data_IF_956485130842
#
_entry.id   IF_956485130842
#
_cell.length_a   1.000
_cell.length_b   1.000
_cell.length_c   1.000
_cell.angle_alpha   90.00
_cell.angle_beta   90.00
_cell.angle_gamma   90.00
#
_symmetry.space_group_name_H-M   'P 1'
#
loop_
_entity.id
_entity.type
_entity.pdbx_description
1 polymer ?
#
# COMPACT_ATOMS: atom_id res chain seq x y z
N UNK A 1 -105.19 -10.68 15.82
CA UNK A 1 -103.94 -10.83 16.57
C UNK A 1 -102.65 -10.61 16.05
N UNK A 2 -101.83 -9.32 15.83
CA UNK A 2 -100.81 -9.34 14.58
C UNK A 2 -99.31 -9.25 16.07
N UNK A 3 -98.67 -10.12 15.54
CA UNK A 3 -96.90 -10.61 15.90
C UNK A 3 -96.38 -9.95 15.52
N UNK A 4 -95.87 -8.80 15.80
CA UNK A 4 -94.84 -7.66 14.94
C UNK A 4 -92.94 -8.86 15.37
N UNK A 5 -92.34 -8.82 14.27
CA UNK A 5 -91.11 -9.68 14.24
C UNK A 5 -90.06 -8.61 14.17
N UNK A 6 -89.16 -8.04 15.51
CA UNK A 6 -87.95 -7.38 15.48
C UNK A 6 -87.01 -7.48 14.64
N UNK A 7 -85.94 -6.99 13.64
CA UNK A 7 -85.03 -7.08 13.17
C UNK A 7 -83.54 -7.60 13.79
N UNK A 8 -82.57 -8.23 14.07
CA UNK A 8 -81.44 -8.43 14.80
C UNK A 8 -80.31 -7.84 13.86
N UNK A 9 -79.60 -6.59 14.00
CA UNK A 9 -79.17 -6.15 13.79
C UNK A 9 -77.47 -6.67 13.74
N UNK A 10 -76.90 -7.50 12.53
CA UNK A 10 -75.63 -7.70 12.97
C UNK A 10 -74.43 -6.55 12.91
N UNK A 11 -73.40 -6.19 13.99
CA UNK A 11 -72.58 -5.72 13.39
C UNK A 11 -71.36 -6.18 13.33
N UNK A 12 -70.69 -6.37 12.07
CA UNK A 12 -70.00 -6.69 11.75
C UNK A 12 -68.63 -6.09 12.10
N UNK A 13 -67.85 -6.10 12.51
CA UNK A 13 -66.26 -5.84 13.22
C UNK A 13 -65.62 -6.09 11.45
N UNK A 14 -65.03 -4.57 10.77
CA UNK A 14 -64.21 -4.37 9.93
C UNK A 14 -62.43 -4.66 10.74
N UNK A 15 -62.14 -5.62 10.74
CA UNK A 15 -60.50 -5.43 11.19
C UNK A 15 -59.85 -5.04 10.02
N UNK A 16 -59.39 -4.13 9.83
CA UNK A 16 -58.33 -2.83 9.23
C UNK A 16 -56.88 -3.38 9.57
N UNK A 17 -56.98 -4.17 8.78
CA UNK A 17 -55.01 -4.85 9.01
C UNK A 17 -54.17 -3.93 8.33
N UNK A 18 -53.32 -3.04 9.43
CA UNK A 18 -52.42 -2.42 9.11
C UNK A 18 -51.01 -3.09 8.85
N UNK A 19 -50.95 -3.20 7.02
CA UNK A 19 -49.96 -3.95 6.55
C UNK A 19 -48.83 -2.47 6.84
N UNK A 20 -47.94 -3.12 8.15
CA UNK A 20 -47.03 -2.15 8.36
C UNK A 20 -45.75 -2.16 7.06
N UNK A 21 -45.98 -1.28 6.00
CA UNK A 21 -44.75 -1.79 4.64
C UNK A 21 -43.48 -1.72 5.74
N UNK A 22 -42.73 -2.72 5.89
CA UNK A 22 -41.53 -2.94 6.07
C UNK A 22 -40.45 -2.07 5.38
N UNK A 23 -39.84 -0.65 5.34
CA UNK A 23 -39.02 -0.02 4.76
C UNK A 23 -38.20 -0.85 3.51
N UNK A 24 -37.82 -1.67 2.36
CA UNK A 24 -36.87 -2.30 1.63
C UNK A 24 -35.91 -1.13 2.05
N UNK A 25 -34.30 -1.84 2.50
CA UNK A 25 -33.91 -0.73 2.25
C UNK A 25 -32.90 -1.23 1.10
N UNK A 26 -33.58 0.47 0.12
CA UNK A 26 -32.33 0.16 -1.13
C UNK A 26 -30.89 -0.59 -1.05
N UNK A 27 -30.66 -1.11 -2.29
CA UNK A 27 -29.35 -1.80 -2.65
C UNK A 27 -28.50 -0.82 -2.09
N UNK A 28 -27.34 -0.71 -1.75
CA UNK A 28 -26.06 0.67 -1.87
C UNK A 28 -25.80 0.29 -3.38
N UNK A 29 -25.49 1.52 -4.36
CA UNK A 29 -25.68 1.69 -5.69
C UNK A 29 -25.02 3.35 -6.24
N UNK A 30 -23.94 3.03 -6.60
CA UNK A 30 -23.02 4.32 -7.07
C UNK A 30 -22.08 4.17 -7.54
N UNK A 31 -20.90 5.38 -8.60
CA UNK A 31 -20.22 4.72 -9.45
C UNK A 31 -18.71 5.42 -8.30
N UNK A 32 -17.57 4.51 -7.98
CA UNK A 32 -17.04 4.45 -7.32
C UNK A 32 -15.46 4.23 -7.99
N UNK A 33 -14.34 5.30 -8.52
CA UNK A 33 -13.28 5.41 -9.08
C UNK A 33 -12.23 5.28 -7.82
N UNK A 34 -10.93 4.43 -9.17
CA UNK A 34 -9.54 3.82 -7.95
C UNK A 34 -8.50 3.84 -9.18
N UNK A 35 -8.00 5.33 -8.54
CA UNK A 35 -7.33 5.87 -9.81
C UNK A 35 -5.31 5.59 -9.16
N UNK A 36 -4.71 4.95 -9.77
CA UNK A 36 -3.63 4.55 -9.42
C UNK A 36 -2.08 5.14 -10.21
N UNK A 37 -0.84 5.68 -9.85
CA UNK A 37 -0.01 6.74 -9.68
C UNK A 37 0.47 5.98 -11.03
N UNK A 38 1.25 4.90 -11.21
CA UNK A 38 2.27 4.60 -12.36
C UNK A 38 2.36 2.83 -11.96
N UNK A 39 2.67 2.74 -12.66
CA UNK A 39 3.05 0.59 -13.50
C UNK A 39 4.65 0.20 -12.76
N UNK A 40 5.42 1.37 -12.18
CA UNK A 40 6.85 0.59 -11.48
C UNK A 40 6.63 -0.05 -10.67
N UNK A 41 5.39 0.15 -9.86
CA UNK A 41 5.61 -0.82 -8.42
C UNK A 41 4.15 -1.78 -8.97
N UNK A 42 4.18 -3.22 -9.26
CA UNK A 42 3.90 -4.12 -10.13
C UNK A 42 2.52 -4.58 -9.35
N UNK A 43 2.90 -4.24 -7.60
CA UNK A 43 1.30 -4.88 -7.26
C UNK A 43 0.20 -4.08 -7.12
N UNK A 44 0.41 -2.75 -7.50
CA UNK A 44 -1.07 -2.20 -7.86
C UNK A 44 -2.16 -2.71 -9.02
N UNK A 45 -1.34 -3.41 -10.04
CA UNK A 45 -2.13 -4.01 -10.97
C UNK A 45 -2.81 -5.78 -10.59
N UNK A 46 -1.68 -6.04 -10.11
CA UNK A 46 -1.21 -7.38 -9.24
C UNK A 46 -2.15 -7.73 -8.30
N UNK A 47 -2.53 -6.90 -7.29
CA UNK A 47 -3.16 -6.88 -5.77
C UNK A 47 -3.84 -5.93 -5.78
N UNK A 48 -3.51 -4.63 -5.11
CA UNK A 48 -4.47 -3.38 -5.29
C UNK A 48 -5.80 -3.44 -5.91
N UNK A 49 -5.57 -3.71 -6.95
CA UNK A 49 -7.04 -3.31 -8.12
C UNK A 49 -7.78 -4.44 -7.82
N UNK A 50 -6.90 -5.86 -8.14
CA UNK A 50 -7.69 -6.82 -8.07
C UNK A 50 -8.47 -6.93 -6.65
N UNK A 51 -7.70 -6.69 -5.75
CA UNK A 51 -8.37 -6.59 -3.96
C UNK A 51 -9.57 -5.63 -3.81
N UNK A 52 -9.25 -4.41 -4.33
CA UNK A 52 -10.01 -3.29 -4.45
C UNK A 52 -11.81 -4.23 -4.86
N UNK A 53 -11.83 -4.21 -5.94
CA UNK A 53 -12.75 -4.99 -6.95
C UNK A 53 -13.26 -5.90 -6.03
N UNK A 54 -12.53 -6.64 -5.68
CA UNK A 54 -13.56 -8.01 -5.08
C UNK A 54 -14.34 -7.64 -3.67
N UNK A 55 -13.60 -6.96 -3.24
CA UNK A 55 -14.41 -6.26 -1.96
C UNK A 55 -15.11 -5.66 -2.06
N UNK A 56 -15.56 -4.68 -3.10
CA UNK A 56 -16.33 -3.57 -3.68
C UNK A 56 -17.76 -4.79 -4.20
N UNK A 57 -17.34 -5.67 -4.50
CA UNK A 57 -18.03 -6.65 -5.36
C UNK A 57 -19.12 -6.92 -4.49
N UNK A 58 -18.28 -7.90 -2.96
CA UNK A 58 -18.98 -7.94 -1.66
C UNK A 58 -19.90 -7.18 -1.21
N UNK A 59 -19.54 -6.18 -1.51
CA UNK A 59 -20.28 -5.10 -0.11
C UNK A 59 -21.20 -4.29 -1.10
N UNK A 60 -20.99 -4.18 -2.67
CA UNK A 60 -22.01 -3.61 -3.54
C UNK A 60 -21.87 -3.86 -4.78
N UNK A 61 -22.58 -5.05 -4.84
CA UNK A 61 -22.73 -5.61 -6.01
C UNK A 61 -23.17 -4.59 -7.29
N UNK A 62 -23.80 -3.67 -6.92
CA UNK A 62 -24.76 -2.77 -7.97
C UNK A 62 -23.87 -1.66 -8.46
N UNK A 63 -22.71 -1.80 -7.39
CA UNK A 63 -21.75 -0.58 -7.64
C UNK A 63 -20.66 -0.32 -8.71
N UNK A 64 -20.52 0.47 -9.61
CA UNK A 64 -19.70 0.67 -10.89
C UNK A 64 -18.90 1.31 -10.27
N UNK A 65 -17.24 0.46 -10.86
CA UNK A 65 -15.98 0.77 -10.37
C UNK A 65 -15.33 1.21 -11.69
N UNK A 66 -14.86 2.39 -11.70
CA UNK A 66 -13.74 3.01 -12.76
C UNK A 66 -12.24 2.50 -12.56
N UNK A 67 -11.42 2.29 -13.12
CA UNK A 67 -10.21 1.88 -13.17
C UNK A 67 -9.04 2.59 -13.85
N UNK A 68 -8.23 3.43 -13.42
CA UNK A 68 -7.35 4.12 -14.28
C UNK A 68 -5.84 3.92 -13.59
N UNK A 69 -4.76 4.15 -14.28
CA UNK A 69 -3.62 4.46 -14.13
C UNK A 69 -2.95 5.50 -14.78
N UNK A 70 -1.97 6.30 -14.07
CA UNK A 70 -1.73 7.56 -14.65
C UNK A 70 -0.04 7.64 -15.35
N UNK A 71 0.30 6.13 -14.86
CA UNK A 71 1.82 5.89 -16.16
C UNK A 71 2.60 6.88 -15.83
N UNK A 72 2.49 7.36 -14.15
CA UNK A 72 3.50 8.62 -13.44
C UNK A 72 3.41 9.86 -13.93
N UNK A 73 2.43 10.15 -14.91
CA UNK A 73 1.99 11.22 -15.61
C UNK A 73 1.17 11.82 -14.51
N UNK A 74 1.28 12.94 -13.96
CA UNK A 74 0.29 13.71 -13.16
C UNK A 74 -0.57 14.09 -13.42
N UNK A 75 -0.24 15.43 -14.79
CA UNK A 75 -0.97 16.00 -16.08
C UNK A 75 -2.00 14.91 -16.07
N UNK A 76 -1.82 13.71 -16.40
CA UNK A 76 -2.56 12.60 -16.71
C UNK A 76 -3.82 11.99 -15.83
N UNK A 77 -2.75 11.95 -14.54
CA UNK A 77 -3.92 11.54 -13.14
C UNK A 77 -5.13 12.96 -13.37
N UNK A 78 -4.70 13.87 -13.38
CA UNK A 78 -5.91 15.15 -13.11
C UNK A 78 -6.51 14.96 -14.13
N UNK A 79 -6.20 14.93 -15.81
CA UNK A 79 -7.31 14.66 -16.64
C UNK A 79 -8.11 12.95 -16.03
N UNK A 80 -7.78 12.19 -15.83
CA UNK A 80 -8.52 11.21 -15.27
C UNK A 80 -9.31 11.13 -14.35
N UNK A 81 -8.57 11.88 -13.37
CA UNK A 81 -9.41 12.60 -12.07
C UNK A 81 -10.86 13.52 -12.72
N UNK A 82 -10.62 14.56 -13.43
CA UNK A 82 -11.78 15.01 -13.76
C UNK A 82 -13.01 14.14 -15.28
N UNK A 83 -12.52 13.56 -15.58
CA UNK A 83 -13.18 12.37 -16.03
C UNK A 83 -14.24 11.86 -15.06
N UNK A 84 -13.29 10.97 -14.32
CA UNK A 84 -14.35 10.05 -13.78
C UNK A 84 -15.17 10.73 -12.74
N UNK A 85 -15.31 12.30 -12.41
CA UNK A 85 -15.99 12.86 -11.68
C UNK A 85 -17.46 13.29 -13.13
N UNK A 86 -17.05 13.53 -13.92
CA UNK A 86 -17.78 13.96 -15.23
C UNK A 86 -18.60 12.20 -15.21
N UNK A 87 -18.26 11.06 -15.42
CA UNK A 87 -19.00 9.88 -15.42
C UNK A 87 -19.77 9.67 -14.09
N UNK A 88 -19.97 10.54 -13.29
CA UNK A 88 -20.82 10.45 -12.18
C UNK A 88 -20.29 9.52 -10.39
N UNK A 89 -18.91 9.50 -10.39
CA UNK A 89 -18.43 8.90 -9.51
C UNK A 89 -18.72 9.93 -8.25
N UNK A 90 -18.92 9.20 -6.88
CA UNK A 90 -19.63 9.71 -5.74
C UNK A 90 -18.27 9.73 -4.79
N UNK A 91 -17.19 9.02 -4.90
CA UNK A 91 -16.38 8.47 -4.14
C UNK A 91 -15.53 8.32 -5.16
N UNK A 92 -13.85 9.07 -5.14
CA UNK A 92 -12.83 9.05 -5.52
C UNK A 92 -11.85 8.35 -4.23
N UNK A 93 -11.03 7.11 -5.09
CA UNK A 93 -10.15 6.51 -4.52
C UNK A 93 -8.58 6.56 -5.11
N UNK A 94 -7.97 7.64 -4.59
CA UNK A 94 -6.51 8.11 -5.19
C UNK A 94 -5.32 7.68 -4.53
N UNK A 95 -4.39 6.57 -5.24
CA UNK A 95 -2.50 6.76 -4.73
C UNK A 95 -2.52 8.13 -5.86
N UNK A 96 -1.69 9.22 -5.18
CA UNK A 96 -1.33 10.45 -6.45
C UNK A 96 0.24 9.90 -6.82
N UNK A 97 -0.09 10.41 -7.70
CA UNK A 97 1.92 10.60 -8.76
C UNK A 97 2.04 11.92 -7.90
N UNK A 98 1.83 12.75 -7.84
CA UNK A 98 2.30 13.74 -6.88
C UNK A 98 1.11 14.25 -5.99
N UNK A 99 1.88 13.93 -4.16
CA UNK A 99 0.94 14.16 -3.47
C UNK A 99 1.17 15.96 -3.49
N UNK A 100 1.63 16.51 -3.39
CA UNK A 100 1.12 18.04 -3.25
C UNK A 100 0.46 18.89 -4.45
N UNK A 101 0.47 18.34 -5.67
CA UNK A 101 -0.63 18.41 -6.60
C UNK A 101 -2.04 18.39 -6.94
N UNK A 102 -1.98 16.78 -6.22
CA UNK A 102 -3.45 16.53 -6.00
C UNK A 102 -4.06 16.86 -4.87
N UNK A 103 -3.33 17.66 -3.90
CA UNK A 103 -4.70 18.65 -3.18
C UNK A 103 -5.54 19.41 -4.18
N UNK A 104 -5.31 20.09 -5.03
CA UNK A 104 -6.03 20.72 -6.26
C UNK A 104 -7.48 19.62 -6.29
N UNK A 105 -7.04 18.61 -6.48
CA UNK A 105 -8.23 17.54 -7.24
C UNK A 105 -8.83 17.37 -6.36
N UNK A 106 -8.51 17.08 -4.71
CA UNK A 106 -9.27 17.20 -3.44
C UNK A 106 -9.76 18.29 -3.36
N UNK A 107 -9.75 19.27 -3.36
CA UNK A 107 -10.65 20.67 -3.33
C UNK A 107 -11.91 20.85 -4.36
N UNK A 108 -11.16 20.23 -5.38
CA UNK A 108 -12.34 20.13 -6.58
C UNK A 108 -13.30 18.79 -6.39
N UNK A 109 -12.73 17.90 -6.18
CA UNK A 109 -13.77 17.20 -5.75
C UNK A 109 -14.90 17.18 -4.54
N UNK A 110 -14.34 17.77 -3.68
CA UNK A 110 -15.17 18.28 -2.20
C UNK A 110 -16.10 19.35 -2.95
N UNK A 111 -15.45 20.63 -3.43
CA UNK A 111 -16.43 21.46 -3.83
C UNK A 111 -17.91 20.60 -4.10
N UNK A 112 -17.66 19.77 -5.04
CA UNK A 112 -18.91 18.89 -6.24
C UNK A 112 -19.68 18.04 -5.19
N UNK A 113 -19.32 17.56 -3.61
CA UNK A 113 -19.83 16.84 -2.74
C UNK A 113 -19.51 15.52 -3.18
N UNK A 114 -18.03 15.58 -4.01
CA UNK A 114 -17.84 13.89 -4.05
C UNK A 114 -16.40 13.78 -3.08
N UNK A 115 -16.61 12.11 -2.71
CA UNK A 115 -15.80 11.90 -1.58
C UNK A 115 -14.25 11.57 -2.08
N UNK A 116 -13.39 11.89 -1.11
CA UNK A 116 -11.80 11.34 -1.49
C UNK A 116 -11.04 10.99 -0.68
N UNK A 117 -10.86 9.37 -1.12
CA UNK A 117 -10.27 8.53 -0.11
C UNK A 117 -8.60 8.47 -0.85
N UNK A 118 -7.31 9.23 0.40
CA UNK A 118 -6.57 8.62 -0.12
C UNK A 118 -5.80 7.27 -0.09
N UNK A 119 -5.38 6.77 -0.77
CA UNK A 119 -4.52 5.56 -1.00
C UNK A 119 -3.76 5.19 -0.99
N UNK A 120 -2.22 4.86 0.14
CA UNK A 120 -1.08 4.29 -0.51
C UNK A 120 -0.48 5.71 0.25
N UNK A 121 -0.73 6.45 -0.96
CA UNK A 121 0.28 7.69 -0.78
C UNK A 121 -0.49 9.00 0.09
N UNK A 122 -0.31 9.79 1.13
CA UNK A 122 -1.29 10.71 1.71
C UNK A 122 -0.92 12.02 0.75
N UNK A 123 -2.10 12.74 1.34
CA UNK A 123 -2.27 14.46 0.64
C UNK A 123 -1.98 15.18 1.30
N UNK A 124 -0.72 15.62 2.11
CA UNK A 124 -0.23 16.62 3.47
C UNK A 124 -0.98 17.42 3.32
N UNK A 125 -1.24 18.48 1.82
CA UNK A 125 -1.78 19.39 1.91
C UNK A 125 -2.65 20.17 1.87
N UNK A 126 -3.73 19.19 2.23
CA UNK A 126 -5.05 19.12 2.09
C UNK A 126 -5.74 17.73 2.81
N UNK A 127 -6.90 18.09 3.55
CA UNK A 127 -7.63 17.35 4.50
C UNK A 127 -8.36 16.42 3.34
N UNK A 128 -7.58 14.91 2.98
CA UNK A 128 -9.28 14.19 2.45
C UNK A 128 -10.10 13.86 3.37
N UNK A 129 -11.01 12.70 2.90
CA UNK A 129 -12.16 12.57 3.85
C UNK A 129 -12.11 11.30 4.39
N UNK A 130 -11.04 10.72 3.68
CA UNK A 130 -10.04 9.47 4.75
C UNK A 130 -9.00 8.95 4.19
N UNK A 131 -7.89 8.29 5.06
CA UNK A 131 -6.57 7.99 4.28
C UNK A 131 -6.46 6.72 4.76
N UNK A 132 -6.15 5.93 3.59
CA UNK A 132 -5.83 4.12 3.85
C UNK A 132 -4.53 3.90 3.35
N UNK A 133 -3.73 2.94 4.24
CA UNK A 133 -1.97 2.84 3.84
C UNK A 133 -1.49 2.40 4.96
N UNK A 134 -0.35 1.72 5.04
CA UNK A 134 0.48 0.96 6.45
C UNK A 134 1.14 2.17 6.66
N UNK A 135 1.36 1.64 8.03
CA UNK A 135 2.04 2.70 8.51
C UNK A 135 3.66 3.13 8.18
N UNK A 136 3.73 3.99 7.54
CA UNK A 136 5.13 3.66 6.32
C UNK A 136 5.99 4.62 7.28
N UNK A 137 5.94 5.36 8.37
CA UNK A 137 7.40 6.02 9.12
C UNK A 137 7.64 4.65 10.03
N UNK A 138 6.68 3.91 10.86
CA UNK A 138 6.92 2.56 11.12
C UNK A 138 7.85 1.13 10.05
N UNK A 139 7.33 2.01 8.39
CA UNK A 139 7.94 0.48 7.59
C UNK A 139 9.50 1.19 7.77
N UNK A 140 9.71 2.48 7.69
CA UNK A 140 11.46 3.15 7.32
C UNK A 140 12.47 2.69 8.77
N UNK A 141 11.60 2.61 9.96
CA UNK A 141 11.85 2.73 10.97
C UNK A 141 12.14 0.67 11.75
N UNK A 142 11.43 -0.07 10.69
CA UNK A 142 11.61 -1.26 11.01
C UNK A 142 12.23 -1.92 9.69
N UNK A 143 12.73 -1.38 8.70
CA UNK A 143 13.80 -1.84 7.65
C UNK A 143 15.42 -1.61 8.29
N UNK A 144 15.23 -0.08 9.20
CA UNK A 144 16.81 0.26 9.19
C UNK A 144 16.75 -0.33 10.19
N UNK A 145 16.00 -0.40 11.52
CA UNK A 145 16.57 -1.34 12.89
C UNK A 145 16.93 -2.61 12.22
N UNK A 146 15.71 -3.24 11.80
CA UNK A 146 16.25 -4.45 11.24
C UNK A 146 17.92 -5.14 10.98
N UNK A 147 18.13 -4.00 9.80
CA UNK A 147 19.78 -3.79 8.93
C UNK A 147 20.52 -3.56 10.00
N UNK A 148 20.42 -2.61 10.90
CA UNK A 148 21.49 -2.16 11.81
C UNK A 148 21.19 -3.64 12.79
N UNK A 149 20.78 -4.37 13.13
CA UNK A 149 20.31 -5.61 14.13
C UNK A 149 21.56 -6.69 13.29
N UNK A 150 20.83 -6.90 12.41
CA UNK A 150 21.77 -7.67 11.69
C UNK A 150 23.76 -7.64 11.64
N UNK A 151 23.79 -6.36 10.56
CA UNK A 151 25.01 -5.67 10.79
C UNK A 151 25.97 -5.77 12.42
N UNK A 152 25.11 -5.47 13.17
CA UNK A 152 25.84 -6.04 14.84
C UNK A 152 25.75 -7.87 14.88
N UNK A 153 25.25 -8.66 14.13
CA UNK A 153 24.67 -9.87 14.69
C UNK A 153 26.12 -10.55 13.76
N UNK A 154 26.65 -10.00 12.52
CA UNK A 154 27.36 -10.13 11.63
C UNK A 154 29.12 -9.64 12.16
N UNK A 155 29.10 -8.74 13.43
CA UNK A 155 30.35 -8.34 14.13
C UNK A 155 30.74 -6.91 13.31
N UNK A 156 30.05 -6.46 12.21
CA UNK A 156 30.98 -5.29 11.40
C UNK A 156 30.97 -4.32 12.56
N UNK A 157 31.62 -3.49 12.44
CA UNK A 157 32.72 -2.40 13.44
C UNK A 157 31.94 -1.10 12.89
N UNK A 158 31.22 -0.77 13.95
CA UNK A 158 30.55 1.10 13.36
C UNK A 158 31.62 1.95 12.98
N UNK A 159 32.64 2.18 13.21
CA UNK A 159 33.84 2.86 13.06
C UNK A 159 34.77 2.46 11.67
N UNK A 160 34.49 1.32 10.67
CA UNK A 160 34.83 0.78 9.70
C UNK A 160 34.18 1.52 8.73
N UNK A 161 33.17 1.69 8.25
CA UNK A 161 32.67 2.19 7.35
C UNK A 161 30.49 2.75 7.80
N UNK A 162 29.80 2.43 6.94
CA UNK A 162 28.46 3.82 6.84
C UNK A 162 27.76 2.77 6.23
N UNK A 163 26.45 3.19 6.20
CA UNK A 163 25.10 2.28 5.20
C UNK A 163 24.84 3.90 3.81
N UNK A 164 24.37 3.49 2.76
CA UNK A 164 23.93 4.29 1.84
C UNK A 164 22.46 3.70 2.37
N UNK A 165 21.72 5.46 1.67
CA UNK A 165 20.17 5.93 2.16
C UNK A 165 19.72 5.46 0.61
N UNK A 166 18.45 4.52 0.11
CA UNK A 166 18.43 4.85 -1.14
C UNK A 166 16.58 5.18 -0.82
N UNK A 167 16.35 6.33 -0.70
CA UNK A 167 15.08 6.56 -0.53
C UNK A 167 13.89 6.68 -1.65
N UNK A 168 12.88 6.92 -1.37
CA UNK A 168 11.97 6.95 -2.37
C UNK A 168 11.34 8.57 -3.26
N UNK A 169 10.18 8.32 -3.60
CA UNK A 169 10.21 9.84 -5.41
C UNK A 169 10.17 10.92 -4.12
N UNK A 170 10.70 12.11 -4.77
CA UNK A 170 10.29 12.66 -3.88
C UNK A 170 9.10 13.77 -3.89
N UNK A 171 8.30 12.90 -4.96
CA UNK A 171 6.74 13.63 -5.32
C UNK A 171 6.06 12.68 -4.36
N UNK A 172 6.31 11.60 -3.79
CA UNK A 172 5.58 11.34 -3.34
C UNK A 172 5.62 11.23 -1.57
N UNK A 173 4.46 11.52 -0.87
CA UNK A 173 4.46 11.88 0.49
C UNK A 173 4.91 11.17 1.68
N UNK A 174 4.64 9.35 1.39
CA UNK A 174 4.94 8.26 1.81
C UNK A 174 6.45 7.97 1.63
N UNK A 175 7.12 8.58 0.58
CA UNK A 175 8.59 8.17 0.21
C UNK A 175 9.14 9.37 1.54
N UNK A 176 8.63 10.53 1.97
CA UNK A 176 8.85 11.51 3.33
C UNK A 176 8.83 10.49 4.06
N UNK A 177 7.87 9.50 5.03
CA UNK A 177 7.83 9.35 6.35
C UNK A 177 8.59 7.96 6.07
N UNK A 178 8.79 7.20 5.28
CA UNK A 178 9.87 6.41 5.01
C UNK A 178 11.05 6.73 5.41
N UNK A 179 11.67 7.94 4.38
CA UNK A 179 12.86 7.79 4.98
C UNK A 179 12.71 8.93 6.54
N UNK A 180 12.14 9.82 6.87
CA UNK A 180 11.90 9.82 8.62
C UNK A 180 12.35 8.66 9.75
N UNK A 181 11.39 7.57 8.88
CA UNK A 181 11.33 6.31 9.76
C UNK A 181 12.59 5.71 9.82
N UNK A 182 13.40 6.34 8.75
CA UNK A 182 15.07 5.41 7.77
C UNK A 182 15.87 6.05 9.05
N UNK A 183 15.56 7.34 9.36
CA UNK A 183 16.50 8.03 9.66
C UNK A 183 16.71 8.12 11.44
N UNK A 184 15.43 7.80 11.96
CA UNK A 184 14.61 7.32 13.40
C UNK A 184 15.25 6.06 13.83
N UNK A 185 15.24 5.18 12.65
CA UNK A 185 15.73 3.36 12.55
C UNK A 185 17.62 3.51 13.03
N UNK A 186 18.34 4.51 12.35
CA UNK A 186 19.67 4.49 12.08
C UNK A 186 19.89 5.05 13.50
N UNK A 187 19.05 6.12 13.67
CA UNK A 187 19.43 7.06 15.02
C UNK A 187 20.00 6.18 16.51
N UNK A 188 21.35 6.63 16.64
CA UNK A 188 21.73 5.96 18.25
C UNK A 188 22.45 4.35 17.96
N UNK A 189 22.14 3.91 16.41
CA UNK A 189 23.23 2.35 15.84
C UNK A 189 24.51 2.62 15.98
N UNK A 190 25.39 4.02 15.78
CA UNK A 190 26.82 3.83 15.79
C UNK A 190 27.31 3.70 14.31
N UNK A 191 26.11 3.36 13.61
CA UNK A 191 26.34 3.29 11.71
C UNK A 191 25.97 4.97 11.13
N UNK A 192 26.96 5.23 10.69
CA UNK A 192 27.01 6.70 9.79
C UNK A 192 26.57 6.85 8.36
N UNK A 193 25.11 7.20 7.98
CA UNK A 193 25.55 7.66 6.38
C UNK A 193 26.28 8.23 6.10
N UNK A 194 26.86 6.83 4.93
CA UNK A 194 27.82 7.53 3.70
C UNK A 194 27.41 8.36 3.11
N UNK A 195 26.09 8.18 2.27
CA UNK A 195 25.67 9.13 0.94
C UNK A 195 23.61 8.61 0.99
N UNK A 196 22.87 9.64 0.76
CA UNK A 196 21.62 9.72 0.85
C UNK A 196 21.15 10.01 -0.83
N UNK A 197 19.89 9.15 -1.30
CA UNK A 197 19.34 9.80 -2.32
C UNK A 197 18.00 9.33 -2.66
N UNK A 198 17.06 10.72 -3.19
CA UNK A 198 16.06 10.61 -3.41
C UNK A 198 15.95 9.79 -4.94
N UNK A 199 15.12 8.49 -4.77
CA UNK A 199 14.97 7.94 -6.33
C UNK A 199 13.60 8.50 -7.14
N UNK A 200 14.23 9.34 -8.22
CA UNK A 200 12.70 9.91 -8.57
C UNK A 200 12.08 8.91 -9.28
N UNK A 201 11.24 8.83 -9.43
CA UNK A 201 9.80 7.93 -9.79
C UNK A 201 9.79 6.72 -8.95
N UNK A 202 10.67 6.21 -8.04
CA UNK A 202 11.12 5.02 -7.64
C UNK A 202 11.59 4.02 -8.34
N UNK A 203 12.37 4.16 -9.38
CA UNK A 203 12.68 4.09 -10.63
C UNK A 203 14.03 3.18 -10.30
N UNK A 204 13.96 1.59 -10.53
CA UNK A 204 15.14 0.84 -10.05
C UNK A 204 16.23 1.08 -10.84
N UNK A 205 16.57 1.48 -12.12
CA UNK A 205 17.33 1.83 -12.91
C UNK A 205 18.37 3.40 -12.37
N UNK A 206 17.72 4.16 -12.04
CA UNK A 206 17.86 5.17 -11.14
C UNK A 206 19.04 5.11 -9.98
N UNK A 207 18.10 4.06 -9.39
CA UNK A 207 18.80 3.82 -8.08
C UNK A 207 19.88 3.08 -8.04
N UNK A 208 20.03 2.23 -9.38
CA UNK A 208 21.46 1.47 -9.66
C UNK A 208 22.43 2.39 -10.18
N UNK A 209 22.47 3.25 -10.99
CA UNK A 209 23.13 4.24 -11.75
C UNK A 209 23.52 5.03 -10.07
N UNK A 210 22.56 5.18 -9.60
CA UNK A 210 23.15 6.35 -8.12
C UNK A 210 24.41 5.54 -7.57
N UNK A 211 23.88 3.83 -6.76
CA UNK A 211 24.81 3.31 -6.12
C UNK A 211 26.11 2.85 -6.55
N UNK A 212 25.82 2.42 -7.94
CA UNK A 212 27.24 2.64 -9.14
C UNK A 212 28.19 3.82 -8.77
N UNK A 213 27.50 4.98 -8.93
CA UNK A 213 28.62 5.88 -8.38
C UNK A 213 29.03 5.77 -6.81
N UNK A 214 28.14 5.42 -6.11
CA UNK A 214 29.07 5.67 -4.73
C UNK A 214 29.94 4.09 -4.38
N UNK A 215 29.55 3.06 -4.88
CA UNK A 215 30.61 1.99 -5.09
C UNK A 215 31.78 2.32 -5.43
N UNK A 216 31.86 3.36 -6.43
CA UNK A 216 33.66 3.61 -6.82
C UNK A 216 34.04 4.67 -6.07
N UNK A 217 32.66 5.43 -5.11
CA UNK A 217 33.57 6.65 -4.20
C UNK A 217 33.88 6.02 -2.84
N UNK A 218 33.08 4.47 -2.47
CA UNK A 218 33.27 4.68 -1.06
C UNK A 218 34.07 3.16 -0.76
N UNK A 219 33.85 2.58 -1.87
CA UNK A 219 33.87 0.48 -2.02
C UNK A 219 33.83 0.03 -0.57
N UNK A 220 35.00 -0.73 -0.37
CA UNK A 220 34.44 -1.02 1.26
C UNK A 220 34.06 -0.76 2.32
N UNK A 221 34.08 0.80 1.90
CA UNK A 221 33.03 1.59 3.41
C UNK A 221 31.86 1.29 3.48
N UNK A 222 31.12 0.71 2.20
CA UNK A 222 29.48 0.63 2.23
C UNK A 222 29.44 -0.43 3.06
N UNK A 223 28.63 -0.80 3.79
CA UNK A 223 28.73 -1.84 4.69
C UNK A 223 27.22 -2.56 4.85
N UNK A 224 26.28 -1.81 4.39
CA UNK A 224 24.91 -2.07 3.88
C UNK A 224 24.40 -0.80 3.47
N UNK A 225 23.17 -1.15 2.94
CA UNK A 225 22.25 -0.38 2.10
C UNK A 225 20.44 -0.20 2.77
N UNK A 226 19.96 0.74 3.16
CA UNK A 226 19.02 1.10 3.73
C UNK A 226 18.25 1.58 2.27
N UNK A 227 17.85 0.35 1.75
CA UNK A 227 16.47 0.90 0.86
C UNK A 227 14.84 0.91 0.96
N UNK A 228 14.24 2.29 0.59
CA UNK A 228 13.01 2.23 0.65
C UNK A 228 11.83 1.54 0.26
N UNK A 229 12.24 0.45 -0.58
CA UNK A 229 11.56 -0.39 -1.22
C UNK A 229 12.21 -1.18 -2.07
N UNK A 230 11.88 -2.21 -2.52
CA UNK A 230 12.24 -3.37 -2.78
C UNK A 230 12.84 -3.20 -4.60
N UNK A 231 12.26 -1.88 -5.15
CA UNK A 231 12.64 -1.57 -7.00
C UNK A 231 14.40 -1.40 -6.93
N UNK A 232 13.92 -0.37 -5.45
CA UNK A 232 15.06 0.42 -5.20
C UNK A 232 16.15 -0.41 -4.62
N UNK A 233 16.05 -1.25 -3.93
CA UNK A 233 16.84 -2.54 -3.02
C UNK A 233 17.40 -3.17 -4.30
N UNK A 234 16.62 -3.53 -5.22
CA UNK A 234 16.87 -4.52 -6.66
C UNK A 234 17.80 -4.00 -7.33
N UNK A 235 17.71 -2.39 -7.17
CA UNK A 235 18.61 -1.32 -8.19
C UNK A 235 20.04 -1.35 -7.49
N UNK A 236 19.81 -1.39 -6.08
CA UNK A 236 21.43 -1.08 -5.14
C UNK A 236 22.22 -3.00 -5.25
N UNK A 237 21.66 -3.69 -5.28
CA UNK A 237 21.81 -5.15 -5.77
C UNK A 237 22.47 -5.64 -7.00
N UNK A 238 22.22 -4.52 -8.15
CA UNK A 238 22.64 -4.95 -9.19
C UNK A 238 23.59 -4.67 -9.46
N UNK A 239 23.66 -2.78 -8.79
CA UNK A 239 24.86 -2.07 -8.92
C UNK A 239 26.01 -2.71 -7.83
N UNK A 240 26.03 -3.36 -7.01
CA UNK A 240 27.66 -4.08 -6.39
C UNK A 240 27.51 -5.92 -7.70
N UNK A 241 26.58 -6.07 -7.95
CA UNK A 241 26.93 -7.09 -9.11
C UNK A 241 27.58 -6.76 -10.34
N UNK A 242 27.12 -5.75 -10.97
CA UNK A 242 28.03 -5.58 -11.65
C UNK A 242 29.38 -5.04 -11.69
N UNK A 243 29.34 -3.94 -10.29
CA UNK A 243 30.98 -3.99 -9.93
C UNK A 243 31.78 -5.01 -9.65
N UNK A 244 31.07 -6.31 -9.69
CA UNK A 244 32.15 -7.33 -8.76
C UNK A 244 32.11 -8.08 -7.18
N UNK A 245 31.08 -7.25 -6.70
CA UNK A 245 31.43 -7.18 -5.25
C UNK A 245 30.38 -8.21 -4.64
N UNK A 246 31.44 -9.22 -4.29
CA UNK A 246 31.10 -10.69 -3.57
C UNK A 246 31.31 -10.88 -2.09
N UNK A 247 30.25 -10.85 -1.19
CA UNK A 247 29.07 -10.98 -1.45
C UNK A 247 28.72 -9.38 -1.29
N UNK A 248 27.60 -9.20 -1.84
CA UNK A 248 26.60 -8.07 -1.78
C UNK A 248 26.65 -8.13 -0.41
N UNK A 249 26.80 -6.47 0.15
CA UNK A 249 26.53 -6.09 1.87
C UNK A 249 24.69 -6.19 1.74
N UNK A 250 24.36 -5.94 3.20
CA UNK A 250 23.16 -6.35 3.10
C UNK A 250 22.37 -5.05 2.58
N UNK A 251 21.40 -5.76 2.12
CA UNK A 251 20.26 -4.24 1.45
C UNK A 251 18.81 -4.81 1.75
N UNK A 252 18.31 -3.43 2.54
CA UNK A 252 16.92 -3.87 2.59
C UNK A 252 15.85 -3.87 1.32
N UNK A 253 14.57 -3.86 1.89
CA UNK A 253 13.34 -3.47 0.63
C UNK A 253 11.95 -3.54 1.44
N UNK A 254 11.29 -3.34 1.32
CA UNK A 254 9.77 -3.09 1.35
C UNK A 254 9.00 -3.35 0.05
N UNK A 255 7.76 -4.20 0.52
CA UNK A 255 6.86 -4.52 -1.08
C UNK A 255 6.48 -5.97 -0.99
N UNK A 256 7.77 -6.56 -0.68
CA UNK A 256 8.17 -8.35 -0.21
C UNK A 256 7.27 -8.63 -2.02
N UNK A 257 8.01 -7.90 -3.04
CA UNK A 257 7.75 -8.20 -4.32
C UNK A 257 8.46 -10.20 -4.70
N UNK A 258 7.66 -10.39 -5.49
CA UNK A 258 8.40 -11.77 -5.96
C UNK A 258 10.12 -11.44 -6.54
N UNK A 259 10.32 -10.37 -7.00
CA UNK A 259 11.50 -10.57 -7.31
C UNK A 259 12.78 -10.14 -5.57
N UNK A 260 11.98 -9.26 -4.75
CA UNK A 260 12.45 -9.32 -4.00
C UNK A 260 12.94 -10.23 -3.03
N UNK A 261 11.87 -10.97 -3.01
CA UNK A 261 12.07 -12.56 -2.35
C UNK A 261 13.02 -13.75 -2.82
N UNK A 262 12.93 -13.54 -3.75
CA UNK A 262 13.98 -14.31 -4.72
C UNK A 262 15.12 -13.98 -4.04
N UNK A 263 15.56 -12.26 -4.41
CA UNK A 263 16.81 -11.99 -3.59
C UNK A 263 17.27 -12.80 -2.41
N UNK A 264 16.44 -12.30 -1.13
CA UNK A 264 16.51 -12.95 -0.22
C UNK A 264 16.77 -14.49 -0.34
N UNK A 265 15.95 -14.82 -0.79
CA UNK A 265 16.72 -16.39 -1.13
C UNK A 265 17.66 -16.87 -1.61
N UNK A 266 18.28 -15.89 -2.53
CA UNK A 266 19.77 -15.93 -2.87
C UNK A 266 20.57 -15.85 -2.20
N UNK A 267 20.36 -14.85 -0.89
CA UNK A 267 21.58 -14.40 0.28
C UNK A 267 21.82 -12.76 -0.61
N UNK A 268 20.91 -12.24 -1.49
CA UNK A 268 21.25 -10.51 -2.20
C UNK A 268 20.76 -9.69 -1.52
N UNK A 269 19.63 -9.85 -0.96
CA UNK A 269 18.85 -9.05 -0.40
C UNK A 269 18.67 -9.52 0.96
N UNK A 270 18.34 -8.68 2.24
CA UNK A 270 18.80 -9.40 3.69
C UNK A 270 17.18 -9.37 3.84
N UNK A 271 16.41 -8.18 3.86
CA UNK A 271 14.65 -8.17 4.23
C UNK A 271 14.16 -7.01 3.30
N UNK A 272 12.86 -7.42 3.51
CA UNK A 272 11.72 -6.31 3.24
C UNK A 272 10.40 -6.46 4.20
N UNK A 273 9.64 -6.11 3.59
CA UNK A 273 7.95 -5.45 4.65
C UNK A 273 7.23 -6.21 4.09
N UNK A 274 6.99 -7.41 4.15
CA UNK A 274 5.35 -7.78 3.69
C UNK A 274 4.23 -6.36 4.49
N UNK A 275 4.09 -5.81 3.37
CA UNK A 275 2.55 -5.46 2.90
C UNK A 275 1.22 -6.03 2.14
N UNK A 276 0.68 -7.08 2.50
CA UNK A 276 -0.29 -7.55 1.61
C UNK A 276 -1.89 -6.47 1.27
N UNK A 277 -1.22 -6.28 -0.26
CA UNK A 277 -2.43 -4.39 -0.32
C UNK A 277 -3.76 -4.72 -0.40
N UNK A 278 -3.75 -6.44 -0.44
CA UNK A 278 -5.57 -6.32 -0.52
C UNK A 278 -6.10 -6.47 0.93
N UNK A 279 -5.51 -6.16 1.54
CA UNK A 279 -5.94 -5.63 3.39
C UNK A 279 -6.71 -3.95 3.24
N UNK A 280 -5.04 -3.31 2.81
CA UNK A 280 -5.98 -1.66 2.21
C UNK A 280 -6.62 -1.53 1.13
N UNK A 281 -6.85 -2.28 0.11
CA UNK A 281 -7.77 -2.30 -1.04
C UNK A 281 -8.89 -3.00 -0.20
N UNK A 282 -8.91 -3.78 0.40
CA UNK A 282 -10.53 -3.70 1.44
C UNK A 282 -11.04 -3.20 1.78
N UNK A 283 -9.70 -2.22 2.54
CA UNK A 283 -10.60 -1.52 3.99
C UNK A 283 -10.97 0.10 2.58
N UNK A 284 -10.36 0.72 1.91
CA UNK A 284 -10.23 1.45 1.15
C UNK A 284 -11.67 1.28 0.11
N UNK A 285 -11.95 0.09 -0.07
CA UNK A 285 -13.54 -0.55 -0.90
C UNK A 285 -14.99 -0.11 0.35
N UNK A 286 -14.35 -0.91 1.83
CA UNK A 286 -15.11 -0.57 2.60
C UNK A 286 -15.76 0.75 2.87
N UNK A 287 -14.51 1.76 2.98
CA UNK A 287 -14.32 3.21 3.57
C UNK A 287 -15.67 3.99 2.31
N UNK A 288 -15.53 3.47 1.10
CA UNK A 288 -15.69 3.86 -0.05
C UNK A 288 -17.35 3.39 -0.13
N UNK A 289 -17.89 1.93 0.54
CA UNK A 289 -18.90 1.68 0.53
C UNK A 289 -19.59 3.02 1.59
N UNK A 290 -18.97 2.69 2.65
CA UNK A 290 -19.66 3.91 3.90
C UNK A 290 -20.11 4.93 3.60
N UNK A 291 -19.22 6.07 2.63
CA UNK A 291 -19.51 7.21 2.11
C UNK A 291 -20.92 6.85 1.15
N UNK A 292 -20.89 5.78 0.26
CA UNK A 292 -22.04 5.68 -0.82
C UNK A 292 -23.24 6.01 0.13
N UNK A 293 -23.21 5.26 1.25
CA UNK A 293 -24.29 5.26 2.27
C UNK A 293 -24.60 6.16 3.36
N UNK A 294 -23.74 7.30 3.11
CA UNK A 294 -24.03 8.56 4.05
C UNK A 294 -23.36 8.32 5.07
N UNK A 295 -22.61 7.34 5.50
CA UNK A 295 -21.79 6.93 6.66
C UNK A 295 -20.71 7.58 6.94
N UNK A 296 -20.19 7.65 7.95
CA UNK A 296 -18.91 8.26 8.63
C UNK A 296 -18.19 6.84 8.53
N UNK A 297 -17.03 6.74 7.89
CA UNK A 297 -16.45 6.03 8.54
C UNK A 297 -15.68 5.83 10.19
N UNK A 298 -15.05 4.41 10.55
CA UNK A 298 -14.67 4.41 11.67
C UNK A 298 -13.55 5.34 11.61
N UNK A 299 -12.60 6.23 12.46
CA UNK A 299 -11.67 6.86 12.79
C UNK A 299 -10.66 5.68 13.63
N UNK A 300 -9.30 5.12 12.96
CA UNK A 300 -8.34 4.41 13.65
C UNK A 300 -7.40 5.28 14.28
N UNK A 301 -6.49 6.63 13.72
CA UNK A 301 -6.12 7.31 13.64
C UNK A 301 -6.13 8.63 13.14
N UNK A 302 -5.00 9.21 12.97
CA UNK A 302 -5.56 10.51 12.10
C UNK A 302 -3.72 11.06 11.94
N UNK A 303 -3.42 11.47 10.51
CA UNK A 303 -2.72 11.97 9.46
C UNK A 303 -3.35 12.78 9.16
N UNK A 304 -2.24 13.81 8.47
CA UNK A 304 -2.30 15.29 7.84
C UNK A 304 -3.88 15.59 8.36
N UNK A 305 -4.17 15.52 9.64
CA UNK A 305 -5.64 16.11 9.61
C UNK A 305 -6.43 15.36 9.01
N UNK A 306 -6.38 13.72 8.46
CA UNK A 306 -7.25 13.22 7.82
C UNK A 306 -7.97 11.79 8.85
N UNK A 307 -8.81 11.45 8.90
CA UNK A 307 -9.31 10.28 9.46
C UNK A 307 -8.40 9.01 8.49
N UNK A 308 -7.64 8.56 9.33
CA UNK A 308 -6.90 7.44 8.52
C UNK A 308 -6.86 5.63 9.55
N UNK A 309 -6.57 5.14 8.54
CA UNK A 309 -6.46 3.58 9.14
C UNK A 309 -5.05 3.14 8.33
N UNK A 310 -4.09 2.97 9.53
CA UNK A 310 -3.08 2.61 9.12
C UNK A 310 -2.30 1.18 9.42
N UNK A 311 -2.25 -0.02 9.03
CA UNK A 311 -1.97 -1.34 9.03
C UNK A 311 -0.72 -1.09 9.39
N UNK A 312 -0.12 -2.23 10.56
CA UNK A 312 1.00 -2.41 10.97
C UNK A 312 1.98 -3.61 9.94
N UNK A 313 3.29 -2.76 9.30
CA UNK A 313 4.15 -3.94 8.09
C UNK A 313 4.87 -5.07 9.36
N UNK A 314 5.17 -5.83 8.43
CA UNK A 314 5.89 -7.07 8.87
C UNK A 314 6.89 -7.08 8.59
N UNK A 315 8.29 -7.40 9.25
CA UNK A 315 10.01 -7.40 8.39
C UNK A 315 9.91 -9.13 8.07
N UNK A 316 10.18 -9.19 7.22
CA UNK A 316 9.94 -10.21 6.00
C UNK A 316 12.35 -10.78 5.88
N UNK A 317 12.36 -11.55 6.37
CA UNK A 317 13.78 -12.43 5.84
C UNK A 317 13.78 -13.80 5.88
N UNK A 318 15.25 -13.69 5.42
CA UNK A 318 15.48 -15.47 5.40
C UNK A 318 14.97 -16.58 6.42
N UNK A 319 14.80 -15.95 7.59
CA UNK A 319 14.31 -16.86 8.99
C UNK A 319 12.75 -17.21 8.53
N UNK A 320 11.76 -16.23 8.29
CA UNK A 320 10.66 -16.19 8.30
C UNK A 320 9.86 -15.87 7.24
N UNK A 321 10.49 -16.14 6.12
CA UNK A 321 9.84 -15.86 4.83
C UNK A 321 8.72 -17.07 4.03
N UNK A 322 8.97 -18.01 4.78
CA UNK A 322 8.20 -19.22 4.52
C UNK A 322 7.08 -19.42 5.42
N UNK A 323 7.27 -18.78 6.35
CA UNK A 323 5.86 -18.77 7.20
C UNK A 323 5.09 -18.05 7.05
N UNK A 324 5.49 -16.52 6.87
CA UNK A 324 4.73 -15.10 6.93
C UNK A 324 4.77 -14.94 4.98
N UNK A 325 5.15 -15.96 4.15
CA UNK A 325 4.91 -15.25 2.98
C UNK A 325 4.18 -16.38 1.93
N UNK A 326 5.26 -17.81 2.23
CA UNK A 326 4.91 -19.05 1.27
C UNK A 326 3.73 -19.41 2.22
N UNK A 327 3.45 -19.87 3.85
CA UNK A 327 2.74 -21.13 4.57
C UNK A 327 1.28 -19.81 4.61
N UNK A 328 1.27 -18.27 4.88
CA UNK A 328 0.64 -17.52 4.51
C UNK A 328 -0.80 -17.36 3.24
N UNK A 329 0.48 -17.72 2.58
CA UNK A 329 -0.74 -17.80 1.27
C UNK A 329 -0.29 -16.65 0.21
N UNK A 330 0.38 -15.50 0.88
CA UNK A 330 0.73 -13.88 0.04
C UNK A 330 1.63 -14.33 -1.53
N UNK A 331 2.60 -15.10 -1.80
CA UNK A 331 3.20 -15.54 -2.99
C UNK A 331 3.15 -17.39 -2.61
N UNK A 332 3.29 -17.88 -3.59
CA UNK A 332 3.15 -18.85 -3.88
C UNK A 332 4.66 -19.80 -3.70
N UNK A 333 4.88 -21.34 -3.61
CA UNK A 333 6.64 -21.67 -3.24
C UNK A 333 6.79 -21.93 -5.49
N UNK A 334 5.90 -22.27 -6.09
CA UNK A 334 5.51 -22.02 -7.89
C UNK A 334 6.29 -20.55 -8.27
N UNK A 335 6.03 -19.35 -7.75
CA UNK A 335 6.21 -18.40 -8.21
C UNK A 335 7.84 -18.03 -7.92
N UNK A 336 8.14 -18.47 -6.62
CA UNK A 336 9.50 -17.88 -5.82
C UNK A 336 10.70 -19.24 -6.59
N UNK A 337 10.52 -20.29 -6.32
CA UNK A 337 11.50 -21.26 -6.24
C UNK A 337 11.35 -22.02 -7.88
N UNK A 338 12.20 -20.30 -8.73
CA UNK A 338 12.24 -21.05 -10.24
C UNK A 338 13.62 -20.93 -10.80
N UNK A 339 14.32 -21.41 -11.85
CA UNK A 339 15.57 -20.93 -11.94
C UNK A 339 16.65 -21.11 -11.27
N UNK A 340 17.42 -20.06 -10.69
CA UNK A 340 18.50 -20.13 -9.54
C UNK A 340 18.47 -20.03 -8.59
N UNK A 341 17.16 -19.64 -8.21
CA UNK A 341 16.65 -19.76 -6.87
C UNK A 341 16.25 -20.68 -6.45
N UNK A 342 15.68 -22.45 -7.05
CA UNK A 342 15.68 -23.68 -6.25
C UNK A 342 16.06 -23.83 -5.31
N UNK A 343 17.62 -24.03 -5.46
CA UNK A 343 18.27 -24.36 -4.80
C UNK A 343 18.35 -23.74 -3.34
N UNK A 344 18.02 -21.95 -3.61
CA UNK A 344 18.20 -21.10 -2.14
C UNK A 344 16.72 -21.73 -1.42
N UNK A 345 15.38 -21.94 -1.98
CA UNK A 345 14.26 -22.35 -1.61
C UNK A 345 14.45 -23.91 -0.93
N UNK A 346 14.78 -24.72 -1.77
CA UNK A 346 15.50 -26.23 -0.55
C UNK A 346 16.19 -25.58 0.37
N UNK A 347 16.88 -25.04 0.77
CA UNK A 347 17.46 -24.55 1.88
C UNK A 347 16.81 -24.01 3.02
N UNK A 348 16.39 -23.21 2.87
CA UNK A 348 14.97 -22.87 3.73
C UNK A 348 13.56 -23.26 3.75
N UNK A 349 13.23 -24.33 3.43
CA UNK A 349 12.17 -25.27 3.36
C UNK A 349 11.11 -25.33 2.53
N UNK A 350 11.45 -23.94 1.60
CA UNK A 350 10.09 -24.15 0.63
C UNK A 350 10.12 -24.76 -0.52
N UNK A 351 8.55 -25.28 -0.57
CA UNK A 351 8.63 -26.43 -2.00
C UNK A 351 8.80 -27.37 -1.69
N UNK A 352 8.68 -27.82 -0.67
CA UNK A 352 9.25 -29.87 0.15
C UNK A 352 7.85 -30.48 -0.32
#
# INVERSE_FOLDING_TARGET
MTRLATPTIGLGLLSLGLLGSIPAMAATSGTVAFLMPDQASTRYEQHDFPGFKAEMSKLCADCKVLYQNANGDAAQQQQQFNSVIAQGAKVVVIDPVDSTAAASLVHMAQSQGVKVIAYDRPIPSTPVDYYVSFDNEGIGKAIAKSLVLHLKELGVPTDKGGVLEVNGSPTDAAAGLIRNGIHAGLQGSGYKTLAEFDTPEWAPPKAQQWVSGQVTRFGAQIVGVVAANDGTGGGAVAAFKAAGVNPVPPVSGNDATVAALQLIIAGDQYNTISKPSEIVAAAAATVAVEFLNGKSPKVYSTLYKAPSQLFTPAVITAKNLKSEIVDAGITSAKELCTGRYVDGCKRLGIGG
#
